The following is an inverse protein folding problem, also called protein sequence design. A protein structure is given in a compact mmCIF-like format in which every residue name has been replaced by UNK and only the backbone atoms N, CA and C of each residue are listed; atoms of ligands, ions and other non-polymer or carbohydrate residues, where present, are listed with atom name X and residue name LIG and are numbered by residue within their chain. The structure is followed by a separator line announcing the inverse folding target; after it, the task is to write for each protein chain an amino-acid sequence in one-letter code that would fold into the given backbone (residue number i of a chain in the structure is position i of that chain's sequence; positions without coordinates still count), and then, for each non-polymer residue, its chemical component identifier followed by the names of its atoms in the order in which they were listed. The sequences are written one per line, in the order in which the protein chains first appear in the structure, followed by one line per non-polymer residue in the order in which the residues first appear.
data_IF_176961101280
#
_entry.id   IF_176961101280
#
_cell.length_a   1.000
_cell.length_b   1.000
_cell.length_c   1.000
_cell.angle_alpha   90.00
_cell.angle_beta   90.00
_cell.angle_gamma   90.00
#
_symmetry.space_group_name_H-M   'P 1'
#
loop_
_entity.id
_entity.type
_entity.pdbx_description
1 polymer ?
#
# COMPACT_ATOMS: atom_id res chain seq x y z
N UNK A 1 11.41 0.54 11.49
CA UNK A 1 10.75 0.96 10.69
C UNK A 1 9.64 1.63 11.24
N UNK A 2 9.39 2.78 10.46
CA UNK A 2 8.06 3.44 11.03
C UNK A 2 6.63 2.71 11.56
N UNK A 3 6.25 1.91 10.08
CA UNK A 3 5.06 0.90 10.40
C UNK A 3 5.44 -0.54 11.39
N UNK A 4 6.67 -0.53 11.53
CA UNK A 4 6.85 -1.58 12.87
C UNK A 4 6.57 -1.18 14.75
N UNK A 5 6.20 0.47 14.39
CA UNK A 5 5.46 1.28 15.40
C UNK A 5 3.77 0.63 15.40
N UNK A 6 3.58 0.49 14.37
CA UNK A 6 2.14 0.22 13.90
C UNK A 6 1.12 -1.10 13.79
N UNK A 7 2.36 -1.82 13.00
CA UNK A 7 2.25 -2.84 12.67
C UNK A 7 2.81 -4.40 13.34
N UNK A 8 2.99 -5.25 13.27
CA UNK A 8 3.78 -6.48 13.44
C UNK A 8 4.59 -7.07 11.99
N UNK A 9 5.72 -7.42 12.15
CA UNK A 9 6.15 -8.11 11.74
C UNK A 9 6.64 -9.29 11.88
N UNK A 10 6.52 -10.29 10.94
CA UNK A 10 7.03 -11.47 11.52
C UNK A 10 8.01 -11.79 10.04
N UNK A 11 8.93 -13.02 10.93
CA UNK A 11 9.94 -13.12 9.49
C UNK A 11 9.39 -13.08 8.05
N UNK A 12 8.52 -13.33 7.71
CA UNK A 12 7.92 -13.47 6.22
C UNK A 12 7.57 -12.28 5.86
N UNK A 13 6.90 -11.55 6.44
CA UNK A 13 6.50 -10.17 6.23
C UNK A 13 7.98 -9.67 6.27
N UNK A 14 8.88 -9.50 6.87
CA UNK A 14 10.45 -9.12 6.45
C UNK A 14 11.11 -9.41 5.15
N UNK A 15 11.04 -10.85 5.09
CA UNK A 15 11.32 -11.09 4.14
C UNK A 15 10.65 -10.79 2.73
N UNK A 16 9.41 -10.53 2.93
CA UNK A 16 8.60 -10.27 1.82
C UNK A 16 8.92 -8.77 1.30
N UNK A 17 9.06 -7.77 2.61
CA UNK A 17 9.35 -6.79 2.50
C UNK A 17 10.29 -6.12 2.06
N UNK A 18 11.39 -6.92 2.13
CA UNK A 18 12.90 -6.67 2.04
C UNK A 18 13.16 -7.15 0.36
N UNK A 19 12.35 -7.95 -0.17
CA UNK A 19 12.38 -8.09 -1.33
C UNK A 19 11.37 -7.15 -2.25
N UNK A 20 10.22 -6.45 -1.70
CA UNK A 20 9.33 -6.05 -3.07
C UNK A 20 9.16 -4.38 -2.72
N UNK A 21 9.94 -4.29 -1.88
CA UNK A 21 9.64 -2.51 -0.59
C UNK A 21 11.04 -2.24 -1.55
N UNK A 22 10.57 -0.55 -1.65
CA UNK A 22 9.65 -0.14 -2.30
C UNK A 22 9.04 -0.63 -3.81
N UNK A 23 8.15 -0.71 -3.33
CA UNK A 23 7.37 -1.56 -5.07
C UNK A 23 6.29 -1.79 -4.90
N UNK A 24 5.76 -2.58 -5.29
CA UNK A 24 4.20 -3.15 -5.54
C UNK A 24 3.32 -4.39 -5.17
N UNK A 25 4.04 -4.66 -3.60
CA UNK A 25 3.35 -5.55 -2.48
C UNK A 25 2.97 -4.67 -1.57
N UNK A 26 1.36 -5.23 -1.22
CA UNK A 26 0.72 -4.48 0.10
C UNK A 26 0.31 -5.75 1.10
N UNK A 27 1.07 -5.72 2.45
CA UNK A 27 1.35 -6.31 3.37
C UNK A 27 0.02 -6.15 4.16
N UNK A 28 -1.29 -6.83 4.57
CA UNK A 28 -1.73 -7.09 5.40
C UNK A 28 -1.27 -7.68 6.98
N UNK A 29 -1.24 -7.06 7.87
CA UNK A 29 -0.30 -7.57 8.95
C UNK A 29 -1.14 -6.78 10.28
N UNK A 30 -1.33 -7.73 10.94
CA UNK A 30 -1.61 -7.26 12.48
C UNK A 30 -1.54 -5.96 12.92
N UNK A 31 -2.60 -5.36 13.34
CA UNK A 31 -2.48 -3.84 13.71
C UNK A 31 -1.67 -3.62 15.87
N UNK A 32 -0.66 -3.22 16.18
CA UNK A 32 -0.56 -3.29 17.28
C UNK A 32 -1.44 -2.82 18.21
N UNK A 33 -1.97 -3.70 19.38
CA UNK A 33 -2.56 -3.06 20.88
C UNK A 33 -2.71 -1.82 20.86
N UNK A 34 -1.78 -1.31 21.10
CA UNK A 34 -1.65 0.13 21.00
C UNK A 34 -2.39 0.62 20.59
N UNK A 35 -2.33 0.56 19.10
CA UNK A 35 -2.68 1.13 18.09
C UNK A 35 -4.08 0.87 17.12
N UNK A 36 -4.65 0.08 17.62
CA UNK A 36 -6.02 -0.48 17.28
C UNK A 36 -7.44 0.18 18.27
N UNK A 37 -6.86 0.91 19.13
CA UNK A 37 -8.20 2.09 19.84
C UNK A 37 -7.50 3.17 18.69
N UNK A 38 -6.78 3.42 18.65
CA UNK A 38 -6.89 4.80 17.62
C UNK A 38 -7.36 5.33 16.35
N UNK A 39 -7.28 4.11 15.31
CA UNK A 39 -7.44 3.65 13.59
C UNK A 39 -8.96 2.60 13.96
N UNK A 40 -9.94 2.74 13.17
CA UNK A 40 -11.07 1.74 12.84
C UNK A 40 -10.27 1.13 11.69
N UNK A 41 -10.06 -0.33 12.70
CA UNK A 41 -9.47 -1.41 11.55
C UNK A 41 -10.58 -3.08 12.01
N UNK A 42 -10.24 -4.09 11.68
CA UNK A 42 -10.51 -5.66 11.46
C UNK A 42 -9.64 -6.15 12.39
N UNK A 43 -8.62 -5.64 12.93
CA UNK A 43 -7.40 -6.22 13.54
C UNK A 43 -6.19 -6.51 12.66
N UNK A 44 -6.16 -5.89 11.47
CA UNK A 44 -4.67 -5.68 10.38
C UNK A 44 -4.92 -4.12 9.66
N UNK A 45 -4.31 -4.16 9.20
CA UNK A 45 -3.73 -3.14 8.15
C UNK A 45 -3.18 -3.55 7.14
N UNK A 46 -3.61 -2.83 6.37
CA UNK A 46 -2.65 -2.80 4.41
C UNK A 46 -1.59 -1.74 4.70
N UNK A 47 -0.58 -2.77 4.57
CA UNK A 47 0.76 -1.23 4.49
C UNK A 47 2.10 -1.62 3.41
N UNK A 48 2.40 -0.77 2.65
CA UNK A 48 3.13 -0.83 2.11
C UNK A 48 4.26 0.68 1.69
N UNK A 49 5.41 0.58 1.19
CA UNK A 49 6.57 1.22 0.54
C UNK A 49 5.96 1.34 -0.64
N UNK A 50 5.34 2.39 -1.46
CA UNK A 50 5.48 2.83 -2.40
C UNK A 50 6.70 3.34 -3.62
N UNK A 51 7.06 2.53 -4.41
CA UNK A 51 8.20 3.24 -5.80
C UNK A 51 8.12 4.49 -6.34
N UNK A 52 7.14 5.26 -5.80
CA UNK A 52 7.04 6.90 -6.46
C UNK A 52 7.97 7.45 -6.43
N UNK A 53 9.13 8.48 -6.91
CA UNK A 53 10.19 9.45 -6.08
C UNK A 53 9.01 10.58 -5.59
N UNK A 54 7.60 11.26 -6.21
CA UNK A 54 6.79 12.17 -5.83
C UNK A 54 6.58 11.71 -3.97
N UNK A 55 5.48 10.61 -3.83
CA UNK A 55 5.40 9.74 -2.94
C UNK A 55 6.09 9.64 -2.00
N UNK A 56 7.48 9.15 -2.64
CA UNK A 56 8.55 9.04 -1.39
C UNK A 56 9.18 10.18 -1.04
N UNK A 57 8.67 11.30 -1.60
CA UNK A 57 9.40 12.56 -1.31
C UNK A 57 8.75 13.27 -0.20
N UNK A 58 7.04 12.93 -0.17
CA UNK A 58 6.20 13.44 0.78
C UNK A 58 6.49 12.77 1.91
N UNK A 59 6.49 11.15 1.89
CA UNK A 59 6.83 10.17 3.11
C UNK A 59 7.93 10.54 3.74
N UNK A 60 8.80 11.38 2.95
CA UNK A 60 10.50 11.71 4.09
C UNK A 60 9.46 13.11 4.80
N UNK A 61 9.30 13.36 5.03
CA UNK A 61 8.63 14.57 5.19
C UNK A 61 7.38 14.29 6.58
N UNK A 62 5.98 13.53 5.84
CA UNK A 62 5.39 13.03 7.23
C UNK A 62 5.03 11.44 7.93
N UNK A 63 6.14 10.98 7.38
CA UNK A 63 7.00 9.34 7.93
C UNK A 63 5.85 8.13 7.50
N UNK A 64 4.39 8.83 7.26
CA UNK A 64 3.16 8.34 7.22
C UNK A 64 1.65 8.62 6.33
N UNK A 65 1.39 7.94 5.67
CA UNK A 65 0.06 8.62 5.28
C UNK A 65 -1.07 7.24 4.91
N UNK A 66 -2.08 7.30 5.56
CA UNK A 66 -3.06 6.60 5.25
C UNK A 66 -3.98 7.39 3.92
N UNK A 67 -3.75 6.12 2.87
CA UNK A 67 -4.80 6.92 1.76
C UNK A 67 -5.27 5.47 1.23
N UNK A 68 -6.35 5.38 0.18
CA UNK A 68 -6.89 4.50 -0.90
C UNK A 68 -6.59 5.02 -2.11
N UNK A 69 -7.37 3.89 -2.91
CA UNK A 69 -6.64 4.73 -4.72
C UNK A 69 -7.38 6.15 -4.88
N UNK A 70 -7.10 6.54 -5.90
CA UNK A 70 -7.49 7.82 -6.49
C UNK A 70 -8.97 7.89 -6.73
N UNK A 71 -9.88 7.16 -6.50
CA UNK A 71 -10.95 6.83 -7.36
C UNK A 71 -12.33 7.69 -6.89
N UNK A 72 -13.05 7.90 -7.57
CA UNK A 72 -14.77 7.50 -7.08
C UNK A 72 -15.11 6.02 -6.36
N UNK A 73 -15.41 5.79 -5.68
CA UNK A 73 -15.87 4.72 -4.63
C UNK A 73 -16.68 3.98 -6.08
N UNK A 74 -16.28 2.61 -6.18
CA UNK A 74 -16.71 1.69 -7.22
C UNK A 74 -16.32 2.19 -8.51
N UNK A 75 -15.63 3.62 -9.09
CA UNK A 75 -14.66 3.33 -10.08
C UNK A 75 -13.36 2.65 -10.34
N UNK A 76 -12.80 2.68 -11.61
CA UNK A 76 -11.36 2.58 -11.94
C UNK A 76 -10.69 3.74 -11.30
N UNK A 77 -9.42 3.62 -10.64
CA UNK A 77 -7.99 4.27 -10.27
C UNK A 77 -8.08 5.58 -11.48
N UNK A 78 -7.54 6.13 -11.01
CA UNK A 78 -7.30 7.40 -11.67
C UNK A 78 -5.90 7.87 -11.87
N UNK A 79 -5.42 7.66 -12.96
CA UNK A 79 -3.99 7.71 -13.14
C UNK A 79 -3.42 9.20 -13.87
N UNK A 80 -3.79 10.13 -13.95
CA UNK A 80 -3.64 11.29 -14.83
C UNK A 80 -4.28 12.31 -13.67
N UNK A 81 -3.68 13.31 -13.26
CA UNK A 81 -3.81 14.31 -13.09
C UNK A 81 -5.01 15.75 -13.92
N UNK A 82 -5.05 15.27 -14.74
CA UNK A 82 -6.27 15.84 -15.52
C UNK A 82 -7.59 15.21 -15.49
N UNK A 83 -7.51 14.29 -15.53
CA UNK A 83 -8.84 13.46 -15.55
C UNK A 83 -8.82 13.72 -14.04
N UNK A 84 -8.09 13.44 -13.02
CA UNK A 84 -8.86 13.66 -11.68
C UNK A 84 -9.04 15.00 -11.40
N UNK A 85 -8.56 15.95 -11.72
CA UNK A 85 -9.21 17.38 -11.98
C UNK A 85 -10.48 17.53 -12.22
N UNK A 86 -10.78 16.78 -13.02
CA UNK A 86 -12.24 16.77 -13.41
C UNK A 86 -13.59 16.09 -13.17
N UNK A 87 -12.81 14.44 -12.49
CA UNK A 87 -13.72 13.62 -11.58
C UNK A 87 -14.02 13.85 -9.97
N UNK A 88 -12.80 15.02 -9.61
CA UNK A 88 -12.63 14.48 -8.25
C UNK A 88 -12.49 15.87 -8.32
N UNK A 89 -13.53 17.34 -7.87
CA UNK A 89 -12.83 18.72 -7.83
C UNK A 89 -13.02 19.18 -6.90
N UNK A 90 -13.59 18.45 -5.69
CA UNK A 90 -13.76 18.56 -4.44
C UNK A 90 -12.37 18.05 -3.37
N UNK A 91 -11.09 18.85 -4.15
CA UNK A 91 -9.68 18.33 -2.78
C UNK A 91 -8.87 19.53 -2.45
N UNK A 92 -8.68 19.30 -1.29
CA UNK A 92 -7.31 20.52 -0.60
C UNK A 92 -6.75 20.88 -1.30
N UNK A 93 -5.82 19.57 -2.11
CA UNK A 93 -4.78 19.93 -2.17
C UNK A 93 -4.37 18.82 -3.63
N UNK A 94 -3.97 19.28 -4.22
CA UNK A 94 -3.18 18.13 -5.74
C UNK A 94 -1.66 18.47 -5.92
N UNK A 95 -1.21 16.86 -5.12
CA UNK A 95 0.21 17.17 -5.92
C UNK A 95 0.78 16.08 -7.16
N UNK A 96 0.72 16.86 -8.04
CA UNK A 96 1.27 16.69 -9.76
C UNK A 96 2.39 15.80 -9.75
N UNK A 97 2.89 14.05 -9.33
CA UNK A 97 4.15 14.04 -9.92
C UNK A 97 3.77 13.30 -11.51
N UNK A 98 2.59 13.86 -12.66
CA UNK A 98 2.98 13.44 -13.75
C UNK A 98 2.09 11.92 -14.19
N UNK A 99 1.49 11.87 -15.25
CA UNK A 99 1.04 10.22 -15.24
C UNK A 99 1.74 9.06 -14.80
N UNK A 100 0.78 8.56 -14.01
CA UNK A 100 1.12 7.04 -13.28
C UNK A 100 1.69 6.07 -14.53
N UNK A 101 2.57 6.16 -14.61
CA UNK A 101 3.00 4.57 -16.36
C UNK A 101 3.40 3.53 -15.51
N UNK A 102 2.85 3.29 -14.41
CA UNK A 102 3.24 1.63 -13.49
C UNK A 102 1.82 0.70 -13.93
N UNK A 103 2.83 -0.42 -13.93
CA UNK A 103 2.22 -2.14 -14.89
C UNK A 103 0.96 -2.43 -13.74
N UNK A 104 0.23 -1.68 -13.00
CA UNK A 104 -1.04 -1.85 -12.67
C UNK A 104 -1.21 -2.02 -10.94
N UNK A 105 -2.15 -1.96 -10.56
CA UNK A 105 -2.37 -1.79 -9.03
C UNK A 105 -1.38 -3.04 -8.17
N UNK A 106 -1.07 -2.64 -6.66
CA UNK A 106 -0.20 -3.28 -5.72
C UNK A 106 -0.94 -5.03 -5.78
N UNK A 107 -0.73 -6.08 -6.01
CA UNK A 107 -1.16 -7.06 -4.71
C UNK A 107 -0.93 -7.15 -3.74
N UNK A 108 -2.25 -7.24 -3.63
CA UNK A 108 -2.52 -7.17 -1.92
C UNK A 108 -2.65 -8.55 -1.26
N UNK A 109 -1.35 -8.99 -0.25
CA UNK A 109 -1.54 -10.02 0.33
C UNK A 109 -1.94 -9.70 2.09
N UNK A 110 -1.90 -10.90 2.40
CA UNK A 110 -2.23 -11.64 4.07
C UNK A 110 -1.61 -13.19 3.88
N UNK A 111 -0.64 -12.68 5.22
CA UNK A 111 -0.04 -13.76 5.10
C UNK A 111 0.02 -14.62 6.48
N UNK A 112 -0.45 -15.56 7.30
CA UNK A 112 -1.61 -16.03 8.10
C UNK A 112 -0.97 -17.28 8.27
N UNK A 113 -0.63 -18.27 9.31
CA UNK A 113 -0.03 -19.07 9.79
C UNK A 113 0.09 -20.36 8.86
N UNK A 114 1.79 -19.39 8.81
CA UNK A 114 2.18 -19.86 7.30
C UNK A 114 1.84 -20.20 6.02
N UNK A 115 0.43 -19.54 5.34
CA UNK A 115 -0.11 -19.26 4.35
C UNK A 115 -0.30 -18.15 3.73
N UNK A 116 0.15 -18.34 2.85
CA UNK A 116 0.07 -16.63 2.03
C UNK A 116 -1.26 -16.91 1.30
N UNK A 117 -2.12 -16.13 1.01
CA UNK A 117 -3.37 -15.78 0.72
C UNK A 117 -3.14 -14.17 0.25
N UNK A 118 -3.57 -14.39 -1.66
CA UNK A 118 -3.78 -13.25 -2.20
C UNK A 118 -4.96 -12.85 -2.21
N UNK A 119 -5.08 -11.11 -1.63
CA UNK A 119 -6.68 -10.36 -1.20
C UNK A 119 -6.63 -10.07 -2.93
N UNK A 120 -5.78 -9.47 -3.22
CA UNK A 120 -6.02 -8.95 -4.57
C UNK A 120 -4.84 -8.91 -5.77
N UNK A 121 -5.15 -9.52 -6.89
CA UNK A 121 -3.86 -9.73 -7.76
C UNK A 121 -3.49 -8.49 -8.50
N UNK A 122 -2.06 -8.35 -8.42
CA UNK A 122 -1.48 -6.82 -8.68
C UNK A 122 -0.58 -7.57 -9.78
N UNK A 123 0.69 -6.09 -10.01
CA UNK A 123 1.41 -6.45 -10.64
C UNK A 123 2.66 -7.60 -10.18
N UNK A 124 2.36 -7.83 -9.19
CA UNK A 124 3.31 -9.23 -8.61
C UNK A 124 2.54 -10.22 -8.15
N UNK A 125 3.02 -11.20 -9.22
CA UNK A 125 2.38 -12.70 -8.94
C UNK A 125 2.70 -13.04 -7.91
N UNK A 126 1.62 -14.78 -7.50
CA UNK A 126 1.50 -15.32 -6.11
C UNK A 126 2.67 -16.28 -5.78
N UNK A 127 3.36 -16.55 -7.33
CA UNK A 127 4.02 -17.30 -7.35
C UNK A 127 6.33 -16.53 -7.48
N UNK A 128 5.37 -15.33 -7.50
CA UNK A 128 7.36 -14.77 -7.30
C UNK A 128 6.96 -14.42 -5.90
N UNK A 129 6.22 -14.14 -5.06
CA UNK A 129 6.19 -14.22 -3.52
C UNK A 129 6.57 -15.65 -2.86
N UNK A 130 5.53 -16.83 -3.70
CA UNK A 130 6.33 -17.49 -2.83
C UNK A 130 7.43 -18.58 -2.97
N UNK A 131 8.37 -17.85 -4.09
CA UNK A 131 9.95 -17.91 -4.23
C UNK A 131 11.13 -17.91 -2.99
N UNK A 132 10.40 -16.95 -2.95
CA UNK A 132 10.82 -16.05 -1.54
C UNK A 132 11.04 -16.46 -0.24
N UNK A 133 9.66 -17.12 0.62
CA UNK A 133 9.57 -17.50 1.66
C UNK A 133 9.84 -19.38 1.49
#
# INVERSE_FOLDING_TARGET
MELEKIVEFDSDAEKISQRFWPGQVTLLLPIRKEMSKKIKNNGKLAVRVPNGECILSILRQCKLIIGTSANISGEKSISDSNELKTKLPEIDILVDGGKIVSSGESTIIDYVDNKLRVIREGSVYKDEIENIL
#
